data_IF_665888773775
#
_entry.id   IF_665888773775
#
_cell.length_a   1.000
_cell.length_b   1.000
_cell.length_c   1.000
_cell.angle_alpha   90.00
_cell.angle_beta   90.00
_cell.angle_gamma   90.00
#
_symmetry.space_group_name_H-M   'P 1'
#
loop_
_entity.id
_entity.type
_entity.pdbx_description
1 polymer ?
#
# COMPACT_ATOMS: atom_id res chain seq x y z
N UNK A 1 -29.26 22.82 -34.33
CA UNK A 1 -29.33 22.10 -33.91
C UNK A 1 -28.44 21.64 -33.49
N UNK A 2 -28.33 21.27 -32.15
CA UNK A 2 -26.55 20.41 -31.37
C UNK A 2 -27.04 18.90 -31.77
N UNK A 3 -25.65 18.57 -32.14
CA UNK A 3 -26.04 17.12 -32.57
C UNK A 3 -24.98 16.67 -31.06
N UNK A 4 -25.90 15.95 -30.50
CA UNK A 4 -25.72 15.50 -28.65
C UNK A 4 -24.70 14.43 -29.23
N UNK A 5 -23.15 14.09 -29.21
CA UNK A 5 -22.81 13.13 -29.86
C UNK A 5 -22.98 12.05 -28.37
N UNK A 6 -23.89 11.10 -28.82
CA UNK A 6 -24.41 10.44 -27.31
C UNK A 6 -22.99 9.14 -27.61
N UNK A 7 -22.66 9.74 -26.11
CA UNK A 7 -21.35 8.99 -24.88
C UNK A 7 -21.83 7.43 -25.37
N UNK A 8 -20.99 6.51 -26.50
CA UNK A 8 -21.42 5.37 -26.24
C UNK A 8 -20.57 4.71 -24.80
N UNK A 9 -21.40 4.34 -23.78
CA UNK A 9 -21.16 3.07 -23.05
C UNK A 9 -20.53 1.62 -22.77
N UNK A 10 -19.35 1.84 -22.23
CA UNK A 10 -18.85 -0.13 -22.19
C UNK A 10 -19.60 -0.84 -21.67
N UNK A 11 -19.33 -2.00 -22.01
CA UNK A 11 -20.18 -3.43 -21.33
C UNK A 11 -19.06 -4.05 -20.16
N UNK A 12 -19.48 -4.21 -18.71
CA UNK A 12 -18.42 -4.71 -17.48
C UNK A 12 -19.04 -6.12 -18.07
N UNK A 13 -17.98 -6.96 -18.11
CA UNK A 13 -18.00 -8.24 -18.10
C UNK A 13 -17.15 -9.17 -16.93
N UNK A 14 -17.86 -10.34 -16.24
CA UNK A 14 -16.88 -10.61 -15.37
C UNK A 14 -15.89 -12.05 -15.84
N UNK A 15 -15.08 -11.96 -15.86
CA UNK A 15 -13.72 -12.67 -15.98
C UNK A 15 -13.37 -14.12 -15.46
N UNK A 16 -13.81 -15.35 -15.22
CA UNK A 16 -13.38 -16.30 -14.41
C UNK A 16 -11.86 -16.13 -13.95
N UNK A 17 -11.67 -15.92 -12.34
CA UNK A 17 -10.55 -16.03 -11.49
C UNK A 17 -9.34 -16.97 -12.26
N UNK A 18 -10.03 -18.57 -13.31
CA UNK A 18 -8.96 -19.30 -13.24
C UNK A 18 -8.43 -19.02 -14.53
N UNK A 19 -8.71 -17.74 -15.25
CA UNK A 19 -8.23 -17.93 -16.54
C UNK A 19 -7.15 -16.96 -16.29
N UNK A 20 -6.84 -15.69 -15.33
CA UNK A 20 -6.20 -15.66 -14.65
C UNK A 20 -4.51 -15.84 -13.45
N UNK A 21 -5.50 -16.94 -12.56
CA UNK A 21 -4.83 -17.29 -11.43
C UNK A 21 -5.27 -18.98 -12.01
N UNK A 22 -3.90 -19.68 -12.35
CA UNK A 22 -4.54 -21.07 -12.40
C UNK A 22 -4.75 -21.72 -11.04
N UNK A 23 -3.41 -21.49 -10.10
CA UNK A 23 -3.42 -22.00 -8.74
C UNK A 23 -3.02 -20.86 -8.17
N UNK A 24 -3.94 -20.80 -6.48
CA UNK A 24 -3.60 -20.19 -5.68
C UNK A 24 -2.39 -19.94 -5.06
N UNK A 25 -1.44 -20.70 -4.47
CA UNK A 25 -0.66 -20.87 -4.08
C UNK A 25 0.75 -20.15 -4.83
N UNK A 26 0.40 -20.18 -6.14
CA UNK A 26 1.64 -20.22 -7.57
C UNK A 26 1.42 -18.96 -8.18
N UNK A 27 -0.04 -18.52 -7.89
CA UNK A 27 -0.24 -17.22 -9.08
C UNK A 27 -1.18 -16.56 -8.41
N UNK A 28 -2.33 -16.74 -7.96
CA UNK A 28 -3.34 -15.77 -6.53
C UNK A 28 -2.54 -15.42 -5.47
N UNK A 29 -2.08 -16.26 -4.43
CA UNK A 29 -0.96 -15.68 -3.51
C UNK A 29 -0.15 -14.69 -3.61
N UNK A 30 0.98 -14.94 -4.57
CA UNK A 30 1.94 -14.04 -4.90
C UNK A 30 1.19 -12.33 -5.30
N UNK A 31 0.55 -13.08 -6.33
CA UNK A 31 -0.08 -11.38 -7.03
C UNK A 31 -0.76 -10.46 -5.94
N UNK A 32 -1.53 -11.05 -4.67
CA UNK A 32 -2.37 -11.02 -3.68
C UNK A 32 -1.23 -9.74 -3.11
N UNK A 33 -0.28 -10.82 -2.24
CA UNK A 33 1.08 -10.03 -1.76
C UNK A 33 1.47 -8.50 -2.50
N UNK A 34 1.93 -8.70 -3.50
CA UNK A 34 2.62 -7.77 -4.48
C UNK A 34 1.37 -6.63 -4.81
N UNK A 35 0.00 -6.67 -4.68
CA UNK A 35 -0.84 -5.90 -4.78
C UNK A 35 -1.80 -5.25 -3.53
N UNK A 36 -1.71 -5.62 -2.50
CA UNK A 36 -2.24 -5.81 -1.16
C UNK A 36 -2.64 -3.97 -1.13
N UNK A 37 -1.66 -3.59 -1.87
CA UNK A 37 -2.22 -1.54 -1.65
C UNK A 37 -3.81 -1.72 -1.72
N UNK A 38 -4.15 -2.66 -2.57
CA UNK A 38 -5.83 -3.03 -3.80
C UNK A 38 -6.62 -3.09 -2.20
N UNK A 39 -6.09 -4.08 -1.69
CA UNK A 39 -7.00 -4.79 -0.33
C UNK A 39 -6.82 -3.18 0.85
N UNK A 40 -5.85 -2.90 0.93
CA UNK A 40 -5.67 -1.31 1.97
C UNK A 40 -6.69 -0.70 1.74
N UNK A 41 -7.07 -0.01 0.28
CA UNK A 41 -7.70 0.69 0.06
C UNK A 41 -9.50 0.29 0.58
N UNK A 42 -10.07 -0.69 0.00
CA UNK A 42 -11.07 -1.75 0.58
C UNK A 42 -11.09 -1.63 1.64
N UNK A 43 -10.23 -2.04 2.93
CA UNK A 43 -10.51 -2.33 3.91
C UNK A 43 -9.96 -1.06 5.12
N UNK A 44 -9.35 0.28 4.64
CA UNK A 44 -9.16 0.97 5.25
C UNK A 44 -7.94 0.86 6.22
N UNK A 45 -7.47 -0.29 5.85
CA UNK A 45 -5.64 -0.27 6.74
C UNK A 45 -4.30 0.28 6.10
N UNK A 46 -3.35 -0.11 6.69
CA UNK A 46 -1.97 -0.26 5.92
C UNK A 46 -1.40 -1.46 6.48
N UNK A 47 -1.97 -2.75 5.61
CA UNK A 47 -1.14 -3.76 5.44
C UNK A 47 -0.31 -3.98 4.97
N UNK A 48 1.26 -4.78 5.42
CA UNK A 48 2.32 -5.04 4.75
C UNK A 48 2.25 -6.25 5.59
N UNK A 49 2.89 -6.98 4.19
CA UNK A 49 3.10 -8.60 4.18
C UNK A 49 4.11 -8.85 4.69
N UNK A 50 4.64 -9.55 5.69
CA UNK A 50 6.35 -9.96 6.08
C UNK A 50 6.17 -11.47 5.97
N UNK A 51 5.63 -12.17 5.87
CA UNK A 51 5.54 -13.33 5.44
C UNK A 51 4.42 -13.88 4.54
N UNK A 52 4.93 -15.17 3.52
CA UNK A 52 3.82 -15.88 2.87
C UNK A 52 4.45 -17.43 3.25
N UNK A 53 3.58 -17.92 3.57
CA UNK A 53 3.26 -19.68 3.69
C UNK A 53 3.92 -19.48 4.96
N UNK A 54 3.33 -18.59 6.50
CA UNK A 54 3.90 -18.32 7.89
C UNK A 54 3.58 -20.35 8.42
N UNK A 55 4.79 -20.25 8.91
CA UNK A 55 4.29 -22.03 9.36
C UNK A 55 3.39 -21.69 10.67
N UNK A 56 2.90 -22.69 10.91
CA UNK A 56 1.10 -22.56 12.44
C UNK A 56 1.65 -24.34 12.85
N UNK A 57 2.77 -24.35 13.47
CA UNK A 57 2.73 -25.62 13.69
C UNK A 57 3.03 -26.46 12.06
N UNK A 58 2.12 -27.56 12.01
CA UNK A 58 2.13 -28.43 11.02
C UNK A 58 2.22 -27.49 9.70
N UNK A 59 1.05 -26.91 10.10
CA UNK A 59 0.09 -25.96 8.87
C UNK A 59 1.18 -24.54 8.25
N UNK A 60 -0.11 -23.93 7.16
CA UNK A 60 1.12 -22.49 6.96
C UNK A 60 -0.30 -21.54 6.03
N UNK A 61 -0.05 -20.10 6.84
CA UNK A 61 -1.31 -19.84 6.49
C UNK A 61 -0.54 -18.75 5.15
N UNK A 62 -1.66 -18.48 4.51
CA UNK A 62 -1.36 -18.07 2.94
C UNK A 62 -0.15 -16.59 2.88
N UNK A 63 -0.48 -15.97 4.11
CA UNK A 63 -0.14 -14.98 3.73
C UNK A 63 0.08 -14.29 5.65
N UNK A 64 1.31 -13.44 5.88
CA UNK A 64 1.30 -12.81 7.33
C UNK A 64 1.42 -11.73 7.16
N UNK A 65 0.98 -10.54 7.85
CA UNK A 65 1.41 -9.12 7.70
C UNK A 65 1.42 -8.60 9.51
N UNK A 66 1.49 -7.45 9.06
CA UNK A 66 0.99 -6.29 10.51
C UNK A 66 0.35 -5.20 9.87
N UNK A 67 -0.88 -5.03 10.07
CA UNK A 67 -1.18 -3.32 10.07
C UNK A 67 -0.75 -2.21 10.66
N UNK A 68 0.46 -1.32 9.41
CA UNK A 68 1.00 -0.99 9.96
C UNK A 68 0.52 0.81 11.17
N UNK A 69 -0.71 0.43 10.88
CA UNK A 69 -1.37 1.74 12.03
C UNK A 69 -1.17 1.22 13.23
N UNK A 70 -1.83 -0.18 13.08
CA UNK A 70 -1.84 -0.49 14.79
C UNK A 70 -1.17 -1.38 14.92
N UNK A 71 -0.15 -1.96 14.33
CA UNK A 71 0.97 -2.62 14.92
C UNK A 71 0.35 -4.19 15.07
N UNK A 72 -1.34 -4.30 14.75
CA UNK A 72 -1.79 -5.52 15.28
C UNK A 72 -1.03 -6.52 14.08
N UNK A 73 -1.24 -7.56 14.57
CA UNK A 73 -0.88 -9.08 13.58
C UNK A 73 -1.91 -9.28 12.60
N UNK A 74 -1.59 -9.41 11.31
CA UNK A 74 -2.56 -9.77 10.23
C UNK A 74 -2.90 -11.06 9.31
N UNK A 75 -3.40 -11.72 9.53
CA UNK A 75 -3.32 -12.60 8.52
C UNK A 75 -4.50 -12.81 7.58
N UNK A 76 -3.92 -13.33 6.05
CA UNK A 76 -5.16 -13.44 4.82
C UNK A 76 -4.97 -15.25 4.39
N UNK A 77 -6.44 -15.92 4.80
CA UNK A 77 -6.57 -16.61 4.10
C UNK A 77 -7.00 -16.65 2.50
N UNK A 78 -6.56 -16.72 1.16
CA UNK A 78 -6.90 -16.77 0.03
C UNK A 78 -7.51 -17.89 -0.48
N UNK A 79 -8.64 -17.96 -1.33
CA UNK A 79 -9.08 -19.16 -1.88
C UNK A 79 -9.72 -18.61 -3.60
N UNK A 80 -9.61 -19.69 -4.37
CA UNK A 80 -9.85 -20.00 -5.91
C UNK A 80 -10.99 -20.52 -5.73
N UNK A 81 -11.54 -21.04 -4.91
CA UNK A 81 -13.07 -21.66 -4.48
C UNK A 81 -13.97 -21.05 -3.54
N UNK A 82 -15.49 -21.49 -4.16
CA UNK A 82 -16.01 -20.64 -2.53
C UNK A 82 -16.29 -21.49 -1.32
N UNK A 83 -16.43 -20.49 -0.47
CA UNK A 83 -15.86 -20.61 1.35
C UNK A 83 -16.22 -22.12 1.85
N UNK A 84 -15.69 -22.81 2.31
CA UNK A 84 -15.78 -23.87 2.55
C UNK A 84 -15.20 -24.32 4.23
N UNK A 85 -15.82 -25.43 5.20
CA UNK A 85 -15.24 -25.28 6.44
C UNK A 85 -13.90 -25.49 6.52
N UNK A 86 -12.96 -26.05 5.87
CA UNK A 86 -12.03 -26.48 6.17
C UNK A 86 -10.75 -25.40 5.65
N UNK A 87 -10.98 -23.95 5.06
CA UNK A 87 -10.60 -22.44 5.67
C UNK A 87 -11.08 -21.77 6.60
N UNK A 88 -12.26 -22.03 7.18
CA UNK A 88 -12.66 -21.56 8.21
C UNK A 88 -12.12 -22.57 9.17
N UNK A 89 -11.73 -23.72 9.52
CA UNK A 89 -10.95 -24.34 10.70
C UNK A 89 -10.22 -23.48 10.82
N UNK A 90 -9.23 -23.73 9.89
CA UNK A 90 -7.82 -23.16 9.07
C UNK A 90 -7.78 -21.43 10.00
N UNK A 91 -8.38 -20.77 9.34
CA UNK A 91 -8.61 -19.30 9.75
C UNK A 91 -8.63 -19.32 11.58
N UNK A 92 -9.78 -19.98 11.67
CA UNK A 92 -9.27 -19.74 13.63
C UNK A 92 -8.30 -20.96 14.10
N UNK A 93 -7.71 -21.62 13.41
CA UNK A 93 -6.49 -22.24 14.38
C UNK A 93 -5.17 -21.59 13.82
N UNK A 94 -5.56 -20.87 12.77
CA UNK A 94 -3.95 -20.02 12.73
C UNK A 94 -4.58 -18.33 13.15
N UNK A 95 -5.59 -17.90 13.21
CA UNK A 95 -5.60 -16.70 14.29
C UNK A 95 -5.50 -17.21 15.35
N UNK A 96 -5.21 -18.06 16.53
CA UNK A 96 -4.56 -18.71 17.83
C UNK A 96 -3.39 -18.91 17.99
N UNK A 97 -2.72 -19.69 16.48
CA UNK A 97 -1.20 -20.19 16.67
C UNK A 97 -0.54 -18.57 16.04
N UNK A 98 -1.03 -17.65 15.60
CA UNK A 98 0.23 -16.74 14.88
C UNK A 98 -0.57 -15.05 16.49
N UNK A 99 -1.47 -15.53 17.08
CA UNK A 99 -2.03 -14.43 17.65
C UNK A 99 -2.65 -13.20 16.82
N UNK A 100 -3.00 -13.51 15.78
CA UNK A 100 -3.88 -12.92 14.70
C UNK A 100 -5.23 -11.73 15.55
N UNK A 101 -4.76 -10.43 15.13
CA UNK A 101 -5.96 -9.51 15.73
C UNK A 101 -7.08 -9.27 14.34
N UNK A 102 -6.13 -9.13 12.88
CA UNK A 102 -6.89 -8.59 11.87
C UNK A 102 -6.76 -10.34 11.21
N UNK A 103 -7.85 -10.76 10.74
CA UNK A 103 -8.26 -11.90 9.58
C UNK A 103 -9.19 -11.78 8.70
N UNK A 104 -8.13 -12.09 7.34
CA UNK A 104 -9.10 -11.80 6.73
C UNK A 104 -9.33 -12.96 5.53
N UNK A 105 -10.46 -13.09 5.10
CA UNK A 105 -10.63 -14.12 4.76
C UNK A 105 -11.03 -13.56 3.01
N UNK A 106 -10.20 -14.33 1.89
CA UNK A 106 -10.55 -13.45 0.63
C UNK A 106 -11.18 -15.29 -0.10
N UNK A 107 -12.37 -15.00 -1.13
CA UNK A 107 -12.94 -16.12 -1.51
C UNK A 107 -13.58 -15.40 -3.01
N UNK A 108 -14.05 -15.87 -4.18
CA UNK A 108 -14.74 -15.84 -5.15
C UNK A 108 -16.07 -15.75 -4.76
N UNK A 109 -16.44 -16.24 -4.18
CA UNK A 109 -18.05 -16.37 -3.37
C UNK A 109 -17.90 -16.91 -1.99
N UNK A 110 -18.82 -16.23 -1.11
CA UNK A 110 -18.73 -16.16 0.45
C UNK A 110 -20.44 -17.21 0.66
N UNK A 111 -20.45 -18.44 1.00
CA UNK A 111 -21.75 -19.17 1.79
C UNK A 111 -22.51 -18.22 2.69
N UNK A 112 -23.42 -18.30 2.65
CA UNK A 112 -24.20 -17.29 3.98
C UNK A 112 -24.02 -17.86 5.40
N UNK A 113 -23.60 -19.28 5.60
CA UNK A 113 -23.40 -19.60 6.64
C UNK A 113 -22.00 -19.62 7.62
N UNK A 114 -20.76 -19.54 6.14
CA UNK A 114 -19.57 -18.88 6.23
C UNK A 114 -19.47 -17.16 6.86
N UNK A 115 -20.13 -16.57 6.41
CA UNK A 115 -20.69 -15.28 6.20
C UNK A 115 -20.89 -14.80 7.75
N UNK A 116 -22.07 -15.42 8.04
CA UNK A 116 -22.98 -15.23 9.67
C UNK A 116 -21.65 -15.75 10.57
N UNK A 117 -21.23 -16.85 10.40
CA UNK A 117 -19.94 -17.48 11.15
C UNK A 117 -18.62 -16.17 11.38
N UNK A 118 -18.32 -15.31 10.34
CA UNK A 118 -17.53 -14.31 10.41
C UNK A 118 -18.21 -13.24 11.24
N UNK A 119 -19.39 -13.25 10.91
CA UNK A 119 -20.41 -11.33 11.58
C UNK A 119 -20.72 -11.77 13.26
N UNK A 120 -20.84 -12.90 13.55
CA UNK A 120 -20.68 -13.69 14.98
C UNK A 120 -19.67 -13.84 15.49
N UNK A 121 -18.43 -14.18 15.01
CA UNK A 121 -17.02 -13.96 15.79
C UNK A 121 -16.57 -12.84 15.63
N UNK A 122 -17.40 -11.55 15.17
CA UNK A 122 -17.16 -10.21 14.94
C UNK A 122 -17.69 -9.34 16.19
N UNK A 123 -19.00 -10.25 16.55
CA UNK A 123 -20.03 -9.90 17.67
C UNK A 123 -19.52 -10.29 19.31
N UNK A 124 -18.88 -11.19 19.11
CA UNK A 124 -18.36 -12.24 20.29
C UNK A 124 -16.93 -12.26 20.84
N UNK A 125 -16.28 -11.64 19.85
CA UNK A 125 -14.82 -11.30 20.32
C UNK A 125 -14.39 -10.02 20.82
N UNK A 126 -13.44 -9.74 21.37
CA UNK A 126 -12.74 -8.31 21.89
C UNK A 126 -13.05 -7.28 20.93
N UNK A 127 -13.04 -6.57 20.88
CA UNK A 127 -12.76 -4.99 19.86
C UNK A 127 -11.47 -4.98 19.56
N UNK A 128 -10.36 -5.61 19.74
CA UNK A 128 -9.23 -5.63 19.12
C UNK A 128 -8.99 -6.90 18.20
N UNK A 129 -9.78 -7.83 18.03
CA UNK A 129 -10.17 -8.87 16.95
C UNK A 129 -11.31 -8.36 16.10
N UNK A 130 -10.75 -8.28 14.56
CA UNK A 130 -11.21 -8.25 13.23
C UNK A 130 -11.40 -9.52 12.37
N UNK A 131 -12.88 -9.78 12.23
CA UNK A 131 -12.92 -11.03 10.61
C UNK A 131 -13.21 -10.19 9.70
N UNK A 132 -12.44 -10.50 8.83
CA UNK A 132 -13.36 -10.08 7.20
C UNK A 132 -13.50 -10.87 6.23
N UNK A 133 -14.87 -10.83 5.74
CA UNK A 133 -15.16 -11.46 4.41
C UNK A 133 -14.69 -11.16 3.15
N UNK A 134 -14.25 -11.39 2.28
CA UNK A 134 -14.34 -10.44 1.01
C UNK A 134 -14.14 -11.74 -0.33
N UNK A 135 -15.03 -11.26 -0.68
CA UNK A 135 -15.34 -11.52 -2.52
C UNK A 135 -14.63 -10.85 -3.76
N UNK A 136 -13.44 -11.69 -4.25
CA UNK A 136 -12.88 -11.49 -5.43
C UNK A 136 -13.37 -11.30 -6.35
N UNK A 137 -13.61 -10.20 -7.37
CA UNK A 137 -14.22 -10.86 -8.97
C UNK A 137 -13.25 -10.32 -10.03
N UNK A 138 -12.81 -10.99 -11.37
CA UNK A 138 -12.30 -10.42 -12.24
C UNK A 138 -13.31 -9.63 -12.93
N UNK A 139 -13.55 -7.96 -13.06
CA UNK A 139 -14.02 -7.77 -14.23
C UNK A 139 -12.95 -7.05 -15.49
N UNK A 140 -13.88 -6.86 -16.95
CA UNK A 140 -13.32 -6.28 -17.69
C UNK A 140 -14.14 -5.19 -18.51
N UNK A 141 -13.96 -4.06 -18.62
CA UNK A 141 -14.81 -3.51 -19.80
C UNK A 141 -14.67 -3.43 -20.95
N UNK A 142 -15.51 -4.21 -22.00
CA UNK A 142 -15.15 -4.59 -23.38
C UNK A 142 -13.72 -4.87 -23.74
N UNK A 143 -13.18 -4.97 -24.20
CA UNK A 143 -12.05 -5.39 -24.43
C UNK A 143 -10.72 -4.51 -23.62
N UNK A 144 -10.90 -4.45 -22.37
CA UNK A 144 -9.72 -4.01 -21.17
C UNK A 144 -9.04 -5.11 -20.49
N UNK A 145 -7.80 -5.15 -20.08
CA UNK A 145 -7.12 -6.08 -19.49
C UNK A 145 -8.21 -5.93 -18.10
N UNK A 146 -8.49 -7.57 -17.60
CA UNK A 146 -9.12 -7.81 -16.47
C UNK A 146 -8.74 -6.88 -15.58
N UNK A 147 -10.03 -6.48 -14.49
CA UNK A 147 -9.55 -5.86 -13.17
C UNK A 147 -9.66 -6.46 -11.82
N UNK A 148 -9.40 -6.87 -10.78
CA UNK A 148 -10.00 -7.50 -9.64
C UNK A 148 -10.59 -6.20 -8.98
N UNK A 149 -11.58 -6.65 -8.53
CA UNK A 149 -12.80 -6.12 -7.75
C UNK A 149 -12.82 -6.96 -6.06
N UNK A 150 -12.37 -5.92 -5.42
CA UNK A 150 -12.73 -6.89 -3.84
C UNK A 150 -13.87 -6.46 -3.36
N UNK A 151 -14.78 -7.09 -3.14
CA UNK A 151 -16.07 -7.03 -2.08
C UNK A 151 -16.29 -7.22 -0.59
N UNK A 152 -16.15 -6.67 0.10
CA UNK A 152 -16.46 -6.96 1.51
C UNK A 152 -18.29 -7.39 1.52
N UNK A 153 -18.34 -8.49 2.45
CA UNK A 153 -19.19 -9.20 2.57
C UNK A 153 -19.51 -9.28 3.88
N UNK A 154 -18.47 -9.46 4.85
CA UNK A 154 -18.17 -9.36 6.22
C UNK A 154 -17.29 -8.20 6.94
N UNK A 155 -17.28 -7.81 7.87
CA UNK A 155 -16.35 -7.01 8.59
C UNK A 155 -16.84 -6.55 10.20
N UNK A 156 -16.26 -5.83 11.02
CA UNK A 156 -16.82 -5.89 12.18
C UNK A 156 -18.13 -4.48 12.36
N UNK A 157 -18.72 -4.87 13.29
CA UNK A 157 -20.00 -3.44 13.30
C UNK A 157 -19.26 -2.07 13.23
N UNK A 158 -18.21 -1.98 14.29
CA UNK A 158 -17.84 -0.53 14.86
C UNK A 158 -16.83 0.13 13.77
N UNK A 159 -16.30 -1.06 12.56
CA UNK A 159 -15.89 -0.58 11.37
C UNK A 159 -17.09 0.01 10.37
N UNK A 160 -18.19 -0.37 10.19
CA UNK A 160 -18.62 0.31 9.19
C UNK A 160 -19.02 1.54 10.00
N UNK A 161 -19.18 2.45 11.21
CA UNK A 161 -19.24 3.49 11.76
C UNK A 161 -18.42 3.99 11.12
N UNK A 162 -17.10 3.78 11.45
CA UNK A 162 -15.65 3.96 10.91
C UNK A 162 -15.75 4.99 9.71
N UNK A 163 -16.10 3.90 8.59
CA UNK A 163 -16.06 4.20 7.75
C UNK A 163 -17.39 5.22 6.83
N UNK A 164 -18.70 5.03 7.66
CA UNK A 164 -19.46 5.83 7.19
C UNK A 164 -19.35 7.17 7.95
N UNK A 165 -18.74 7.22 9.10
CA UNK A 165 -19.08 8.80 9.73
C UNK A 165 -17.45 9.02 10.32
N UNK A 166 -17.16 10.02 8.94
CA UNK A 166 -15.55 10.19 9.23
C UNK A 166 -14.62 8.74 9.35
N UNK A 167 -13.56 8.83 8.51
CA UNK A 167 -12.09 8.44 8.05
C UNK A 167 -11.49 8.53 9.50
N UNK A 168 -11.87 7.47 10.71
CA UNK A 168 -11.44 7.35 12.04
C UNK A 168 -9.66 6.79 11.75
N UNK A 169 -9.03 8.44 11.49
CA UNK A 169 -7.51 7.90 11.41
C UNK A 169 -7.25 7.04 12.81
N UNK A 170 -6.43 6.20 12.14
CA UNK A 170 -5.77 5.44 13.62
C UNK A 170 -5.03 5.94 14.79
N UNK A 171 -4.66 6.15 15.65
CA UNK A 171 -3.89 6.60 16.39
C UNK A 171 -1.94 7.50 15.75
N UNK A 172 -1.89 5.87 15.16
CA UNK A 172 -0.49 6.10 14.64
C UNK A 172 -0.56 6.97 13.00
N UNK A 173 -2.02 6.44 12.31
CA UNK A 173 -2.00 7.73 11.81
C UNK A 173 -2.12 8.94 11.82
N UNK A 174 -2.89 9.60 12.76
CA UNK A 174 -3.22 10.71 13.60
C UNK A 174 -1.33 11.12 13.44
N UNK A 175 -0.78 10.63 14.26
CA UNK A 175 0.95 10.99 14.39
C UNK A 175 1.09 10.86 12.64
N UNK A 176 1.16 10.47 11.81
CA UNK A 176 1.79 10.55 10.78
C UNK A 176 1.27 12.10 10.12
N UNK A 177 0.08 11.77 10.13
CA UNK A 177 -0.55 13.30 9.41
C UNK A 177 -0.45 14.20 10.28
N UNK A 178 0.40 14.75 11.34
CA UNK A 178 0.47 15.85 11.79
C UNK A 178 1.96 15.74 11.56
N UNK A 179 3.10 14.79 11.96
CA UNK A 179 4.24 14.80 11.79
C UNK A 179 4.15 15.37 9.44
N UNK A 180 3.34 14.68 8.71
CA UNK A 180 3.51 15.12 7.62
C UNK A 180 2.91 16.46 7.47
N UNK A 181 2.08 17.03 8.59
CA UNK A 181 1.49 18.37 8.21
C UNK A 181 2.36 19.02 8.56
N UNK A 182 3.29 19.24 9.52
CA UNK A 182 4.18 19.65 10.21
C UNK A 182 5.46 19.44 8.95
N UNK A 183 5.98 18.45 8.58
CA UNK A 183 6.80 18.45 7.48
C UNK A 183 6.06 19.48 6.54
N UNK A 184 5.00 19.53 6.31
CA UNK A 184 4.61 20.37 4.64
C UNK A 184 4.53 21.57 4.92
N UNK A 185 4.42 22.16 6.46
CA UNK A 185 4.56 23.68 6.58
C UNK A 185 5.93 24.06 6.65
N UNK A 186 6.83 23.35 7.30
CA UNK A 186 7.72 23.47 7.61
C UNK A 186 8.92 23.59 6.12
N UNK A 187 8.65 22.44 4.77
CA UNK A 187 8.81 22.37 3.41
C UNK A 187 8.68 23.86 2.93
N UNK A 188 7.59 24.49 3.34
CA UNK A 188 7.14 25.68 2.41
C UNK A 188 7.57 26.65 2.71
N UNK A 189 8.03 27.02 3.67
CA UNK A 189 9.26 28.01 4.51
C UNK A 189 10.26 28.14 4.14
N UNK A 190 11.00 26.88 3.85
CA UNK A 190 12.35 26.75 3.27
C UNK A 190 12.72 26.69 1.69
N UNK A 191 11.48 25.93 1.22
CA UNK A 191 11.48 25.78 -0.20
C UNK A 191 10.29 26.29 -0.92
N UNK A 192 10.05 27.50 -0.71
CA UNK A 192 8.38 28.20 -1.36
C UNK A 192 8.08 27.59 -2.65
N UNK A 193 7.38 27.51 -2.92
CA UNK A 193 6.72 26.89 -4.56
C UNK A 193 7.04 25.39 -4.86
N UNK A 194 7.26 24.45 -3.63
CA UNK A 194 7.68 23.08 -3.64
C UNK A 194 6.14 22.36 -3.67
N UNK A 195 5.82 23.03 -2.59
CA UNK A 195 4.30 22.05 -2.99
C UNK A 195 3.00 22.68 -2.79
N UNK A 196 2.02 22.75 -2.93
CA UNK A 196 0.54 23.46 -2.56
C UNK A 196 -0.52 22.56 -1.17
N UNK A 197 0.38 21.58 -0.65
CA UNK A 197 -0.30 20.88 -0.13
C UNK A 197 0.15 21.25 1.75
N UNK A 198 -1.43 21.40 2.00
CA UNK A 198 -1.51 21.67 3.80
C UNK A 198 -1.93 21.19 4.61
N UNK A 199 -2.35 19.77 3.94
CA UNK A 199 -2.44 18.58 5.26
C UNK A 199 -1.52 17.54 4.97
N UNK A 200 -1.35 16.91 5.87
CA UNK A 200 -0.47 15.65 5.73
C UNK A 200 -1.76 14.77 6.03
N UNK A 201 -1.81 13.50 5.12
CA UNK A 201 -2.30 12.22 4.64
C UNK A 201 -1.66 11.42 6.03
N UNK A 202 -2.75 10.32 6.61
CA UNK A 202 -2.50 9.51 7.66
C UNK A 202 -1.82 8.04 6.82
N UNK A 203 -0.87 8.49 6.03
CA UNK A 203 -0.08 7.03 5.42
C UNK A 203 1.70 7.22 6.04
N UNK A 204 1.91 6.32 5.64
CA UNK A 204 3.55 6.04 5.89
C UNK A 204 4.20 6.69 5.36
N UNK A 205 4.04 7.53 4.16
CA UNK A 205 5.13 8.47 2.93
C UNK A 205 4.12 9.56 2.68
N UNK A 206 5.11 10.50 2.18
CA UNK A 206 4.37 11.39 2.14
C UNK A 206 5.03 12.06 0.55
N UNK A 207 4.43 12.70 -0.32
CA UNK A 207 4.91 12.25 -2.21
C UNK A 207 4.66 13.59 -2.65
N UNK A 208 5.51 14.16 -3.41
CA UNK A 208 5.45 15.56 -3.96
C UNK A 208 5.90 15.54 -5.13
N UNK A 209 4.99 15.73 -6.60
CA UNK A 209 5.13 16.10 -7.70
C UNK A 209 6.35 16.26 -8.06
N UNK A 210 7.40 15.95 -9.18
CA UNK A 210 9.11 16.48 -9.17
C UNK A 210 8.62 17.27 -10.85
N UNK A 211 7.32 17.68 -10.85
CA UNK A 211 7.20 18.55 -12.25
C UNK A 211 7.28 17.31 -13.59
N UNK A 212 6.99 16.36 -13.35
CA UNK A 212 6.64 15.30 -14.65
C UNK A 212 5.82 13.92 -13.79
N UNK A 213 4.89 14.17 -15.07
CA UNK A 213 4.14 12.85 -14.73
C UNK A 213 4.94 11.35 -14.45
N UNK A 214 4.51 11.09 -13.66
CA UNK A 214 4.87 9.69 -12.98
C UNK A 214 6.29 10.07 -12.23
N UNK A 215 7.05 11.23 -12.02
CA UNK A 215 7.94 11.47 -10.52
C UNK A 215 7.14 11.26 -10.09
N UNK A 216 8.03 11.33 -8.57
CA UNK A 216 7.45 12.29 -7.21
C UNK A 216 8.78 12.69 -6.41
N UNK A 217 9.00 13.39 -5.61
CA UNK A 217 10.31 13.32 -4.31
C UNK A 217 8.92 12.86 -3.35
N UNK A 218 9.68 11.90 -2.49
CA UNK A 218 9.23 11.02 -1.08
C UNK A 218 9.75 11.16 -0.32
N UNK A 219 8.90 11.41 1.14
CA UNK A 219 9.35 11.02 2.31
C UNK A 219 8.64 9.61 2.91
N UNK A 220 9.57 8.75 3.37
CA UNK A 220 8.84 7.78 3.60
C UNK A 220 9.22 6.63 4.92
N UNK A 221 8.56 6.57 5.62
CA UNK A 221 8.58 5.86 6.89
C UNK A 221 8.69 4.26 6.21
N UNK A 222 9.47 2.87 6.61
CA UNK A 222 10.03 1.62 6.13
C UNK A 222 9.98 1.08 7.13
N UNK A 223 9.94 -0.51 7.20
CA UNK A 223 10.14 -1.68 8.34
C UNK A 223 11.37 -1.15 8.54
N UNK A 224 11.36 -1.94 9.97
CA UNK A 224 13.09 -1.80 10.90
C UNK A 224 13.41 -0.51 10.70
N UNK A 225 12.37 0.16 11.45
CA UNK A 225 12.58 1.47 11.98
C UNK A 225 13.69 2.62 10.95
N UNK A 226 13.37 2.15 9.57
CA UNK A 226 14.32 3.02 8.42
C UNK A 226 13.33 3.97 8.03
N UNK A 227 13.98 5.54 7.73
CA UNK A 227 13.13 6.38 6.84
C UNK A 227 13.74 6.89 5.38
N UNK A 228 13.26 6.96 4.35
CA UNK A 228 14.10 7.56 3.31
C UNK A 228 13.57 9.02 2.51
N UNK A 229 14.68 9.31 1.96
CA UNK A 229 13.82 10.16 1.43
C UNK A 229 14.18 9.87 -0.64
N UNK A 230 13.24 9.67 -1.39
CA UNK A 230 13.24 9.02 -2.81
C UNK A 230 12.83 9.88 -3.99
N UNK A 231 13.67 9.75 -4.98
CA UNK A 231 12.56 10.04 -6.23
C UNK A 231 12.02 8.44 -6.92
N UNK A 232 11.00 8.80 -6.88
CA UNK A 232 10.10 7.82 -7.00
C UNK A 232 9.39 7.64 -8.50
N UNK A 233 9.90 6.44 -9.13
CA UNK A 233 9.43 6.72 -10.73
C UNK A 233 8.49 5.42 -10.79
N UNK A 234 7.08 6.13 -11.02
CA UNK A 234 5.96 5.41 -11.73
C UNK A 234 4.97 6.21 -12.78
N UNK A 235 5.26 5.38 -13.93
CA UNK A 235 4.36 6.16 -15.33
C UNK A 235 2.99 5.51 -15.62
N UNK A 236 3.34 3.90 -14.61
CA UNK A 236 2.25 2.92 -14.74
C UNK A 236 2.78 1.87 -16.14
N UNK A 237 3.54 2.04 -16.63
CA UNK A 237 4.81 1.39 -17.65
C UNK A 237 5.96 1.09 -17.08
N UNK A 238 6.10 -0.67 -16.84
CA UNK A 238 7.16 -0.87 -16.55
C UNK A 238 8.38 -0.34 -17.25
N UNK A 239 8.33 -0.89 -18.47
CA UNK A 239 9.40 -1.21 -19.01
C UNK A 239 10.30 0.89 -19.59
N UNK A 240 9.49 1.77 -19.57
CA UNK A 240 9.52 3.26 -19.43
C UNK A 240 9.94 3.73 -18.14
N UNK A 241 9.86 3.27 -17.03
CA UNK A 241 9.94 3.68 -15.68
C UNK A 241 11.74 2.91 -16.03
N UNK A 242 11.83 1.97 -16.67
CA UNK A 242 13.41 1.28 -16.45
C UNK A 242 13.95 1.67 -17.42
N UNK A 243 13.96 2.38 -18.07
CA UNK A 243 14.77 3.11 -19.28
C UNK A 243 14.68 4.84 -19.06
N UNK A 244 14.02 5.29 -17.90
CA UNK A 244 13.78 6.47 -17.59
C UNK A 244 15.11 6.39 -15.90
N UNK A 245 14.87 5.22 -15.63
CA UNK A 245 16.08 4.85 -14.29
C UNK A 245 17.60 4.87 -14.85
N UNK A 246 17.57 4.17 -16.03
CA UNK A 246 19.02 3.83 -16.44
C UNK A 246 19.20 5.01 -17.18
N UNK A 247 18.88 6.06 -17.83
CA UNK A 247 19.16 7.27 -18.21
C UNK A 247 19.52 8.07 -17.12
N UNK A 248 18.78 8.26 -15.76
CA UNK A 248 19.29 9.02 -14.54
C UNK A 248 20.75 8.05 -13.68
N UNK A 249 20.51 6.33 -14.23
CA UNK A 249 21.62 5.48 -13.61
C UNK A 249 22.92 6.39 -14.11
N UNK A 250 23.26 6.40 -15.31
CA UNK A 250 23.87 6.68 -16.53
C UNK A 250 24.62 7.89 -15.99
N UNK A 251 23.83 8.87 -15.20
CA UNK A 251 24.43 10.30 -14.43
C UNK A 251 24.76 9.97 -13.17
N UNK A 252 25.01 8.66 -12.21
CA UNK A 252 24.74 8.63 -11.09
C UNK A 252 25.86 9.25 -10.30
N UNK A 253 27.56 9.10 -11.13
CA UNK A 253 28.47 9.60 -9.94
C UNK A 253 28.53 11.11 -10.23
N UNK A 254 27.75 12.00 -11.31
CA UNK A 254 27.83 13.60 -11.27
C UNK A 254 26.83 13.86 -10.32
N UNK A 255 25.86 13.20 -10.09
CA UNK A 255 24.39 12.88 -9.27
C UNK A 255 24.56 12.98 -7.63
N UNK A 256 25.41 11.79 -7.30
CA UNK A 256 25.83 11.68 -5.83
C UNK A 256 26.87 12.62 -5.50
N UNK A 257 27.51 13.14 -6.24
CA UNK A 257 28.81 13.97 -5.86
C UNK A 257 27.67 15.63 -6.45
N UNK A 258 26.82 15.81 -6.49
CA UNK A 258 26.62 17.17 -6.70
C UNK A 258 25.64 17.56 -5.18
N UNK A 259 24.75 16.20 -5.16
CA UNK A 259 24.25 15.95 -3.70
C UNK A 259 24.93 16.02 -2.64
N UNK A 260 26.25 15.52 -2.70
CA UNK A 260 27.02 15.11 -1.72
C UNK A 260 26.53 13.95 -1.13
N UNK A 261 25.96 12.91 -1.25
CA UNK A 261 25.34 11.42 -0.77
C UNK A 261 25.45 10.47 -1.63
N UNK A 262 26.26 9.34 -0.99
CA UNK A 262 25.51 7.97 -1.59
C UNK A 262 24.46 7.93 -1.38
N UNK A 263 23.95 7.27 -3.02
CA UNK A 263 22.75 6.82 -3.10
C UNK A 263 22.26 5.60 -3.35
N UNK A 264 20.90 4.98 -2.86
CA UNK A 264 20.61 3.73 -3.05
C UNK A 264 20.25 3.59 -4.83
N UNK A 265 20.95 2.99 -5.37
CA UNK A 265 20.05 3.08 -7.08
C UNK A 265 18.97 1.54 -6.95
N UNK A 266 17.68 1.57 -7.07
CA UNK A 266 17.08 0.59 -6.73
C UNK A 266 16.13 0.42 -7.86
N UNK A 267 16.64 -0.08 -9.35
CA UNK A 267 16.02 -0.22 -10.31
C UNK A 267 14.78 -1.18 -10.04
N UNK A 268 14.40 -2.42 -8.77
CA UNK A 268 13.57 -3.45 -8.74
C UNK A 268 13.19 -3.56 -10.09
N UNK A 269 14.41 -4.54 -10.60
CA UNK A 269 13.36 -5.50 -11.48
C UNK A 269 12.45 -6.38 -11.69
N UNK A 270 11.86 -6.72 -10.14
CA UNK A 270 10.64 -7.45 -10.02
C UNK A 270 9.26 -6.45 -10.39
N UNK A 271 9.72 -5.27 -9.86
CA UNK A 271 8.60 -4.23 -9.47
C UNK A 271 8.58 -3.63 -11.11
N UNK A 272 7.16 -3.02 -11.02
CA UNK A 272 6.64 -1.75 -11.88
C UNK A 272 7.18 -0.40 -11.67
N UNK A 273 7.54 -0.13 -10.51
CA UNK A 273 8.51 0.92 -9.84
C UNK A 273 10.08 0.76 -10.07
N UNK A 274 10.90 2.22 -9.64
CA UNK A 274 12.06 2.16 -9.25
C UNK A 274 11.91 3.27 -8.34
N UNK A 275 13.12 3.26 -8.06
CA UNK A 275 13.37 4.44 -7.25
C UNK A 275 15.06 5.02 -6.59
N UNK A 276 15.09 5.79 -6.84
CA UNK A 276 16.39 6.72 -5.98
C UNK A 276 16.56 7.20 -4.43
N UNK A 277 16.66 6.24 -3.58
CA UNK A 277 16.94 6.64 -2.27
C UNK A 277 18.20 6.87 -1.59
N UNK A 278 17.76 7.97 -0.48
CA UNK A 278 18.75 8.01 0.45
C UNK A 278 18.01 7.22 1.82
N UNK A 279 18.65 6.56 2.59
CA UNK A 279 17.79 5.94 3.75
C UNK A 279 19.03 6.73 5.62
N UNK A 280 18.05 6.28 6.34
CA UNK A 280 18.29 6.72 7.75
C UNK A 280 17.55 6.17 8.66
N UNK A 281 18.18 5.66 9.99
CA UNK A 281 17.34 5.21 10.55
C UNK A 281 16.48 6.34 11.54
N UNK A 282 15.08 5.65 11.61
CA UNK A 282 13.65 6.48 11.77
C UNK A 282 12.69 5.54 11.73
N UNK A 283 11.90 6.11 13.19
CA UNK A 283 10.20 5.03 13.32
C UNK A 283 9.61 6.76 13.77
N UNK A 284 8.27 6.68 13.34
CA UNK A 284 7.07 7.19 13.65
C UNK A 284 7.29 7.39 15.03
N UNK A 285 6.94 6.26 16.21
CA UNK A 285 7.31 6.29 17.16
C UNK A 285 8.84 6.54 18.57
N UNK A 286 9.74 7.44 17.41
CA UNK A 286 10.80 8.06 18.27
C UNK A 286 10.10 9.20 19.35
N UNK A 287 11.58 9.53 20.19
CA UNK A 287 11.01 11.26 20.71
C UNK A 287 10.71 12.38 19.58
N UNK A 288 9.70 13.11 20.31
CA UNK A 288 9.52 14.60 19.04
C UNK A 288 10.96 15.26 19.25
N UNK A 289 12.01 14.90 19.84
CA UNK A 289 13.09 15.21 19.43
C UNK A 289 13.78 14.90 18.44
N UNK A 290 13.46 13.65 18.59
CA UNK A 290 14.17 12.97 17.15
C UNK A 290 13.16 12.89 15.87
N UNK A 291 12.30 13.26 15.94
CA UNK A 291 11.17 13.37 14.67
C UNK A 291 11.08 14.54 14.18
N UNK A 292 11.88 16.13 15.25
CA UNK A 292 11.93 17.23 14.41
C UNK A 292 13.17 17.15 13.91
N UNK A 293 14.43 15.85 14.16
CA UNK A 293 16.04 16.06 13.51
C UNK A 293 15.45 15.32 11.95
N UNK A 294 14.45 13.92 12.42
CA UNK A 294 14.20 13.48 11.10
C UNK A 294 13.52 14.31 9.97
N UNK A 295 12.54 15.52 10.39
CA UNK A 295 12.00 16.18 9.25
C UNK A 295 12.91 17.31 8.88
N UNK A 296 13.82 17.78 9.74
CA UNK A 296 14.81 18.81 9.38
C UNK A 296 15.72 17.87 8.11
N UNK A 297 16.21 16.64 8.69
CA UNK A 297 16.91 16.15 7.30
C UNK A 297 16.48 15.85 6.27
N UNK A 298 15.02 15.12 6.23
CA UNK A 298 14.27 15.04 5.47
C UNK A 298 13.96 16.49 4.40
N UNK A 299 14.06 17.45 5.15
CA UNK A 299 13.52 18.23 4.38
C UNK A 299 15.01 19.06 3.69
N UNK A 300 16.02 19.16 4.28
CA UNK A 300 17.40 19.55 3.15
C UNK A 300 17.66 18.15 2.64
N UNK A 301 17.44 17.10 2.46
CA UNK A 301 17.43 16.33 1.52
C UNK A 301 16.84 16.06 0.15
N UNK A 302 15.58 16.69 0.61
CA UNK A 302 14.32 16.49 -1.06
C UNK A 302 14.80 18.21 -1.33
N UNK A 303 14.72 18.96 -1.01
CA UNK A 303 15.78 20.12 -1.39
C UNK A 303 16.64 20.04 -2.35
N UNK A 304 17.63 19.09 -1.59
CA UNK A 304 18.88 18.84 -2.50
C UNK A 304 18.61 18.02 -3.64
N UNK A 305 17.74 16.92 -3.54
CA UNK A 305 17.30 15.96 -4.71
C UNK A 305 16.19 17.19 -5.38
N UNK A 306 15.44 17.92 -5.34
CA UNK A 306 14.79 19.18 -5.88
C UNK A 306 15.53 19.69 -7.08
N UNK A 307 16.62 20.16 -6.29
CA UNK A 307 17.36 21.14 -7.25
C UNK A 307 18.21 20.40 -7.97
N UNK A 308 19.03 18.59 -8.22
CA UNK A 308 20.36 18.13 -8.72
C UNK A 308 18.72 17.24 -9.86
N UNK A 309 17.78 16.63 -9.04
CA UNK A 309 16.71 16.22 -9.94
C UNK A 309 16.05 16.61 -10.94
N UNK A 310 15.67 18.06 -10.60
CA UNK A 310 14.88 18.51 -11.50
C UNK A 310 14.78 19.23 -12.64
N UNK A 311 16.00 19.57 -12.97
CA UNK A 311 16.43 19.90 -14.42
C UNK A 311 16.47 18.43 -15.16
N UNK A 312 17.32 17.41 -14.62
CA UNK A 312 17.09 16.25 -15.32
C UNK A 312 16.03 15.20 -15.59
N UNK A 313 15.17 15.19 -14.46
CA UNK A 313 13.82 14.67 -15.10
C UNK A 313 12.93 15.60 -15.93
N UNK A 314 12.80 16.54 -16.33
CA UNK A 314 12.62 17.42 -17.40
C UNK A 314 12.79 17.05 -18.20
N UNK A 315 14.43 16.84 -18.89
CA UNK A 315 14.71 16.43 -19.69
C UNK A 315 14.78 14.82 -19.83
N UNK A 316 13.85 14.35 -19.77
CA UNK A 316 14.11 12.71 -19.54
C UNK A 316 12.91 12.46 -20.83
#
# INVERSE_FOLDING_TARGET
MGDACMTELGTLTEVDLRQVWGYEARDFTPWLKENIDRLNQVLGLDIEITEREGAVGPFAVDLVGKDLGSGRTVIIENQLEPTDHTHLGQLLTYTAGRGAKIVIWISPQFREEHRQALDWLNENTDEDQAFFGIEIKLVRIDSSRPAPLFKLVSQPNEWQKSIAGSRTISTRGETYQEFWTTFLERLKERAPGITNAKKGLSQSWCSIGAGRTGFAYSGAFRTKARFSVEVYIDTGEKEKNKQFFDRLYAQKEGIEKEINMALSWERLDNARACRIAVYREGSIDASEEELNELQDWAIETLIKFRNVFGKRIKTL
#
